data_IF_977206989675
#
_entry.id   IF_977206989675
#
_cell.length_a   1.000
_cell.length_b   1.000
_cell.length_c   1.000
_cell.angle_alpha   90.00
_cell.angle_beta   90.00
_cell.angle_gamma   90.00
#
_symmetry.space_group_name_H-M   'P 1'
#
loop_
_entity.id
_entity.type
_entity.pdbx_description
1 polymer ?
2 non-polymer ?
3 non-polymer ?
4 non-polymer ?
5 water ?
#
# COMPACT_ATOMS: atom_id res chain seq x y z
N UNK A 1 4.66 9.39 -10.91
CA UNK A 1 4.42 10.75 -10.45
C UNK A 1 2.94 10.94 -10.10
N UNK A 2 2.67 11.91 -9.23
CA UNK A 2 1.30 12.20 -8.83
C UNK A 2 0.53 12.84 -9.98
N UNK A 3 -0.74 12.46 -10.11
CA UNK A 3 -1.59 12.97 -11.17
C UNK A 3 -2.87 13.55 -10.57
N UNK A 4 -3.84 13.88 -11.43
CA UNK A 4 -5.12 14.40 -10.95
C UNK A 4 -5.90 13.37 -10.13
N UNK A 5 -5.63 12.08 -10.32
CA UNK A 5 -6.34 11.05 -9.55
C UNK A 5 -6.08 11.16 -8.05
N UNK A 6 -5.02 11.85 -7.65
CA UNK A 6 -4.70 12.06 -6.24
C UNK A 6 -5.01 13.49 -5.78
N UNK A 7 -5.57 14.32 -6.66
CA UNK A 7 -5.73 15.74 -6.34
C UNK A 7 -6.64 15.91 -5.12
N UNK A 8 -7.69 15.10 -5.01
CA UNK A 8 -8.58 15.19 -3.86
C UNK A 8 -7.81 14.93 -2.56
N UNK A 9 -6.88 13.98 -2.59
CA UNK A 9 -6.01 13.81 -1.44
C UNK A 9 -5.09 15.00 -1.23
N UNK A 10 -4.50 15.50 -2.32
CA UNK A 10 -3.50 16.56 -2.19
C UNK A 10 -4.13 17.84 -1.65
N UNK A 11 -5.30 18.22 -2.18
CA UNK A 11 -6.00 19.37 -1.66
C UNK A 11 -6.39 19.17 -0.20
N UNK A 12 -6.53 17.92 0.24
CA UNK A 12 -6.78 17.66 1.64
C UNK A 12 -5.56 18.01 2.48
N UNK A 13 -4.37 17.68 2.00
CA UNK A 13 -3.16 17.97 2.75
C UNK A 13 -2.88 19.47 2.76
N UNK A 14 -2.93 20.09 1.58
CA UNK A 14 -2.59 21.50 1.46
C UNK A 14 -3.56 22.36 2.27
N UNK A 15 -4.86 22.11 2.14
CA UNK A 15 -5.83 22.84 2.95
C UNK A 15 -5.64 22.56 4.43
N UNK A 16 -5.09 21.39 4.77
CA UNK A 16 -4.77 21.11 6.16
C UNK A 16 -3.66 22.04 6.66
N UNK A 17 -2.71 22.38 5.80
CA UNK A 17 -1.58 23.19 6.22
C UNK A 17 -1.95 24.67 6.23
N UNK A 18 -2.50 25.17 5.13
CA UNK A 18 -2.84 26.59 5.03
C UNK A 18 -3.78 26.99 6.15
N UNK A 19 -4.85 26.22 6.36
CA UNK A 19 -5.78 26.51 7.44
C UNK A 19 -5.08 26.51 8.80
N UNK A 20 -4.10 25.61 8.97
CA UNK A 20 -3.29 25.66 10.18
C UNK A 20 -2.46 26.94 10.22
N UNK A 21 -1.78 27.26 9.12
CA UNK A 21 -0.86 28.39 9.11
C UNK A 21 -1.59 29.69 9.38
N UNK A 22 -2.78 29.86 8.80
CA UNK A 22 -3.55 31.08 9.02
C UNK A 22 -4.11 31.14 10.44
N UNK A 23 -4.29 29.98 11.08
CA UNK A 23 -4.83 29.99 12.44
C UNK A 23 -3.77 30.44 13.44
N UNK A 24 -2.62 29.78 13.45
CA UNK A 24 -1.56 30.15 14.38
C UNK A 24 -1.11 31.60 14.17
N UNK A 25 -0.91 31.99 12.91
CA UNK A 25 -0.55 33.37 12.62
C UNK A 25 -1.57 34.35 13.19
N UNK A 26 -2.84 33.97 13.29
CA UNK A 26 -3.83 34.85 13.88
C UNK A 26 -3.75 34.90 15.39
N UNK A 27 -3.41 33.78 16.04
CA UNK A 27 -3.40 33.73 17.50
C UNK A 27 -1.99 33.81 18.08
N UNK A 28 -1.12 32.88 17.72
CA UNK A 28 0.22 32.78 18.28
C UNK A 28 1.23 32.56 17.16
N UNK A 29 1.67 33.63 16.49
CA UNK A 29 2.63 33.46 15.39
C UNK A 29 3.93 32.80 15.82
N UNK A 30 4.40 33.04 17.04
CA UNK A 30 5.62 32.39 17.50
C UNK A 30 5.55 30.88 17.45
N UNK A 31 4.35 30.31 17.28
CA UNK A 31 4.15 28.87 17.24
C UNK A 31 3.68 28.35 15.88
N UNK A 32 3.86 29.12 14.80
CA UNK A 32 3.46 28.58 13.49
C UNK A 32 4.24 27.33 13.14
N UNK A 33 5.57 27.34 13.34
CA UNK A 33 6.38 26.19 12.94
C UNK A 33 6.05 24.94 13.75
N UNK A 34 6.02 24.97 15.09
CA UNK A 34 5.58 23.76 15.81
C UNK A 34 4.13 23.39 15.54
N UNK A 35 3.22 24.36 15.49
CA UNK A 35 1.82 24.03 15.28
C UNK A 35 1.59 23.31 13.96
N UNK A 36 2.17 23.82 12.88
CA UNK A 36 2.14 23.11 11.61
C UNK A 36 2.65 21.69 11.76
N UNK A 37 3.76 21.50 12.48
CA UNK A 37 4.28 20.16 12.70
C UNK A 37 3.23 19.25 13.31
N UNK A 38 2.48 19.78 14.29
CA UNK A 38 1.43 18.99 14.90
C UNK A 38 0.43 18.49 13.85
N UNK A 39 -0.02 19.40 12.98
CA UNK A 39 -0.87 18.98 11.88
C UNK A 39 -0.18 17.91 11.04
N UNK A 40 1.07 18.17 10.66
CA UNK A 40 1.80 17.23 9.83
C UNK A 40 1.96 15.88 10.52
N UNK A 41 1.86 15.85 11.85
CA UNK A 41 1.90 14.59 12.56
C UNK A 41 0.57 13.86 12.43
N UNK A 42 -0.53 14.56 12.70
CA UNK A 42 -1.84 13.89 12.72
C UNK A 42 -2.17 13.31 11.36
N UNK A 43 -1.96 14.10 10.29
CA UNK A 43 -2.15 13.61 8.94
C UNK A 43 -1.39 12.30 8.72
N UNK A 44 -0.15 12.24 9.19
CA UNK A 44 0.64 11.02 9.05
C UNK A 44 -0.12 9.83 9.61
N UNK A 45 -0.64 9.95 10.83
CA UNK A 45 -1.41 8.86 11.42
C UNK A 45 -2.63 8.55 10.58
N UNK A 46 -3.32 9.58 10.10
CA UNK A 46 -4.50 9.36 9.27
C UNK A 46 -4.13 8.61 8.00
N UNK A 47 -2.91 8.81 7.52
CA UNK A 47 -2.49 8.15 6.29
C UNK A 47 -2.13 6.70 6.50
N UNK A 48 -2.13 6.21 7.74
CA UNK A 48 -1.79 4.82 8.02
C UNK A 48 -3.00 3.94 8.26
N UNK A 49 -4.21 4.48 8.19
CA UNK A 49 -5.41 3.75 8.60
C UNK A 49 -5.94 2.80 7.52
N UNK A 50 -5.50 2.93 6.27
CA UNK A 50 -5.94 2.08 5.17
C UNK A 50 -7.44 2.18 4.90
N UNK A 51 -8.05 3.31 5.26
CA UNK A 51 -9.49 3.46 5.07
C UNK A 51 -9.81 3.65 3.59
N UNK A 52 -10.99 3.20 3.14
CA UNK A 52 -11.34 3.35 1.72
C UNK A 52 -11.35 4.78 1.24
N UNK A 53 -11.64 5.74 2.12
CA UNK A 53 -11.62 7.14 1.72
C UNK A 53 -10.23 7.58 1.30
N UNK A 54 -9.20 7.13 2.01
CA UNK A 54 -7.83 7.47 1.64
C UNK A 54 -7.48 6.91 0.27
N UNK A 55 -7.86 5.66 0.00
CA UNK A 55 -7.58 5.06 -1.29
C UNK A 55 -8.32 5.79 -2.40
N UNK A 56 -9.56 6.20 -2.13
CA UNK A 56 -10.31 6.98 -3.11
C UNK A 56 -9.65 8.33 -3.39
N UNK A 57 -9.18 9.00 -2.34
CA UNK A 57 -8.63 10.34 -2.52
C UNK A 57 -7.25 10.31 -3.17
N UNK A 58 -6.38 9.39 -2.77
CA UNK A 58 -5.03 9.31 -3.29
C UNK A 58 -4.86 8.26 -4.39
N UNK A 59 -5.95 7.55 -4.73
CA UNK A 59 -6.03 6.66 -5.89
C UNK A 59 -5.25 5.35 -5.71
N UNK A 60 -4.45 5.24 -4.65
CA UNK A 60 -3.61 4.06 -4.52
C UNK A 60 -2.99 4.04 -3.14
N UNK A 61 -2.75 2.82 -2.64
CA UNK A 61 -2.08 2.66 -1.35
C UNK A 61 -0.62 3.08 -1.43
N UNK A 62 0.02 2.87 -2.58
CA UNK A 62 1.41 3.29 -2.76
C UNK A 62 1.53 4.81 -2.64
N UNK A 63 0.63 5.55 -3.28
CA UNK A 63 0.64 7.01 -3.15
C UNK A 63 0.29 7.43 -1.73
N UNK A 64 -0.62 6.70 -1.07
CA UNK A 64 -0.95 6.99 0.31
C UNK A 64 0.29 6.90 1.19
N UNK A 65 1.10 5.84 1.00
CA UNK A 65 2.30 5.69 1.81
C UNK A 65 3.41 6.65 1.41
N UNK A 66 3.47 7.05 0.14
CA UNK A 66 4.40 8.12 -0.26
C UNK A 66 4.07 9.42 0.46
N UNK A 67 2.79 9.79 0.51
CA UNK A 67 2.40 11.01 1.21
C UNK A 67 2.62 10.84 2.72
N UNK A 68 2.41 9.63 3.23
CA UNK A 68 2.70 9.32 4.63
C UNK A 68 4.16 9.60 4.97
N UNK A 69 5.07 9.11 4.14
CA UNK A 69 6.50 9.37 4.36
C UNK A 69 6.82 10.85 4.24
N UNK A 70 6.23 11.54 3.25
CA UNK A 70 6.51 12.96 3.07
C UNK A 70 6.06 13.77 4.28
N UNK A 71 4.86 13.48 4.79
CA UNK A 71 4.38 14.17 5.99
C UNK A 71 5.23 13.86 7.20
N UNK A 72 5.68 12.61 7.34
CA UNK A 72 6.58 12.27 8.43
C UNK A 72 7.87 13.09 8.38
N UNK A 73 8.46 13.20 7.18
CA UNK A 73 9.70 13.97 7.04
C UNK A 73 9.47 15.45 7.31
N UNK A 74 8.38 16.01 6.79
CA UNK A 74 8.08 17.41 7.05
C UNK A 74 7.91 17.66 8.54
N UNK A 75 7.23 16.75 9.22
CA UNK A 75 7.06 16.87 10.67
C UNK A 75 8.40 16.86 11.38
N UNK A 76 9.30 15.96 10.97
CA UNK A 76 10.58 15.87 11.70
C UNK A 76 11.44 17.10 11.47
N UNK A 77 11.45 17.65 10.25
CA UNK A 77 12.24 18.87 10.02
C UNK A 77 11.64 20.05 10.79
N UNK A 78 10.31 20.18 10.77
CA UNK A 78 9.68 21.26 11.52
C UNK A 78 9.97 21.14 13.02
N UNK A 79 9.90 19.92 13.55
CA UNK A 79 10.16 19.72 14.96
C UNK A 79 11.62 19.97 15.32
N UNK A 80 12.56 19.61 14.43
CA UNK A 80 13.96 19.90 14.70
C UNK A 80 14.20 21.41 14.73
N UNK A 81 13.60 22.15 13.79
CA UNK A 81 13.75 23.60 13.83
C UNK A 81 13.12 24.21 15.08
N UNK A 82 11.96 23.70 15.48
CA UNK A 82 11.32 24.17 16.72
C UNK A 82 12.20 23.89 17.93
N UNK A 83 12.80 22.70 18.00
CA UNK A 83 13.71 22.36 19.09
C UNK A 83 14.92 23.29 19.11
N UNK A 84 15.49 23.57 17.93
CA UNK A 84 16.63 24.46 17.88
C UNK A 84 16.27 25.86 18.33
N UNK A 85 15.06 26.33 17.99
CA UNK A 85 14.64 27.67 18.32
C UNK A 85 14.23 27.83 19.79
N UNK A 86 13.69 26.80 20.42
CA UNK A 86 13.08 26.95 21.73
C UNK A 86 13.87 26.35 22.88
N UNK A 87 14.82 25.46 22.62
CA UNK A 87 15.53 24.86 23.72
C UNK A 87 16.84 24.21 23.35
N UNK A 88 17.22 23.17 24.11
CA UNK A 88 18.43 22.43 23.84
C UNK A 88 18.19 20.94 23.81
N UNK A 89 19.06 20.18 24.47
CA UNK A 89 18.99 18.72 24.45
C UNK A 89 18.11 18.15 25.54
N UNK A 90 17.90 18.88 26.64
CA UNK A 90 17.08 18.41 27.74
C UNK A 90 16.53 19.61 28.47
N UNK A 91 15.23 19.58 28.79
CA UNK A 91 14.59 20.69 29.45
C UNK A 91 14.76 20.66 30.96
N UNK A 92 14.21 21.68 31.61
CA UNK A 92 14.28 21.81 33.05
C UNK A 92 12.94 21.54 33.74
N UNK A 93 11.85 21.48 33.00
CA UNK A 93 10.53 21.18 33.55
C UNK A 93 9.92 20.02 32.77
N UNK A 94 8.93 19.37 33.39
CA UNK A 94 8.36 18.16 32.83
C UNK A 94 7.69 18.41 31.48
N UNK A 95 7.08 19.58 31.29
CA UNK A 95 6.43 19.89 30.02
C UNK A 95 7.43 19.93 28.87
N UNK A 96 8.61 20.52 29.11
CA UNK A 96 9.64 20.57 28.07
C UNK A 96 10.31 19.21 27.89
N UNK A 97 10.48 18.46 28.98
CA UNK A 97 11.10 17.15 28.88
C UNK A 97 10.23 16.15 28.14
N UNK A 98 8.91 16.31 28.21
CA UNK A 98 8.03 15.50 27.38
C UNK A 98 8.29 15.74 25.90
N UNK A 99 8.48 17.01 25.51
CA UNK A 99 8.81 17.31 24.13
C UNK A 99 10.17 16.79 23.73
N UNK A 100 11.15 16.87 24.63
CA UNK A 100 12.46 16.29 24.38
C UNK A 100 12.34 14.79 24.07
N UNK A 101 11.64 14.07 24.94
CA UNK A 101 11.47 12.63 24.74
C UNK A 101 10.73 12.34 23.45
N UNK A 102 9.67 13.11 23.16
CA UNK A 102 8.89 12.87 21.95
C UNK A 102 9.73 13.07 20.70
N UNK A 103 10.54 14.14 20.66
CA UNK A 103 11.35 14.39 19.48
C UNK A 103 12.45 13.34 19.34
N UNK A 104 13.01 12.88 20.46
CA UNK A 104 14.02 11.82 20.40
C UNK A 104 13.42 10.53 19.82
N UNK A 105 12.23 10.15 20.31
CA UNK A 105 11.59 8.94 19.81
C UNK A 105 11.21 9.10 18.34
N UNK A 106 10.71 10.28 17.95
CA UNK A 106 10.35 10.51 16.56
C UNK A 106 11.57 10.37 15.64
N UNK A 107 12.69 11.00 16.02
CA UNK A 107 13.89 10.91 15.20
C UNK A 107 14.41 9.46 15.12
N UNK A 108 14.43 8.75 16.26
CA UNK A 108 14.91 7.37 16.25
C UNK A 108 14.01 6.49 15.38
N UNK A 109 12.70 6.64 15.50
CA UNK A 109 11.78 5.81 14.73
C UNK A 109 11.90 6.12 13.24
N UNK A 110 12.04 7.40 12.88
CA UNK A 110 12.18 7.74 11.47
C UNK A 110 13.47 7.18 10.90
N UNK A 111 14.57 7.29 11.65
CA UNK A 111 15.83 6.72 11.19
C UNK A 111 15.73 5.22 11.02
N UNK A 112 15.11 4.52 11.98
CA UNK A 112 14.99 3.07 11.87
C UNK A 112 14.09 2.69 10.70
N UNK A 113 12.99 3.42 10.50
CA UNK A 113 12.07 3.10 9.41
C UNK A 113 12.73 3.29 8.05
N UNK A 114 13.48 4.37 7.88
CA UNK A 114 14.12 4.62 6.60
C UNK A 114 15.29 3.67 6.37
N UNK A 115 16.14 3.49 7.37
CA UNK A 115 17.36 2.70 7.21
C UNK A 115 17.18 1.23 7.60
N UNK A 116 16.01 0.85 8.10
CA UNK A 116 15.77 -0.55 8.39
C UNK A 116 14.91 -1.22 7.34
N UNK A 117 15.53 -1.96 6.43
CA UNK A 117 14.83 -2.66 5.38
C UNK A 117 15.00 -4.17 5.43
N UNK A 118 16.13 -4.66 5.94
CA UNK A 118 16.35 -6.09 6.12
C UNK A 118 15.88 -6.59 7.48
N UNK A 119 15.41 -5.68 8.34
CA UNK A 119 14.77 -6.11 9.59
C UNK A 119 13.49 -6.85 9.25
N UNK A 120 13.17 -7.85 10.08
CA UNK A 120 11.92 -8.59 9.91
C UNK A 120 10.74 -7.62 9.95
N UNK A 121 9.73 -7.90 9.13
CA UNK A 121 8.63 -6.96 8.96
C UNK A 121 7.86 -6.76 10.26
N UNK A 122 7.65 -7.83 11.03
CA UNK A 122 6.92 -7.68 12.29
C UNK A 122 7.72 -6.90 13.32
N UNK A 123 9.03 -7.15 13.39
CA UNK A 123 9.88 -6.37 14.29
C UNK A 123 9.91 -4.91 13.86
N UNK A 124 9.97 -4.66 12.55
CA UNK A 124 9.91 -3.30 12.04
C UNK A 124 8.61 -2.62 12.43
N UNK A 125 7.48 -3.33 12.34
CA UNK A 125 6.20 -2.75 12.71
C UNK A 125 6.13 -2.48 14.21
N UNK A 126 6.66 -3.39 15.02
CA UNK A 126 6.67 -3.18 16.47
C UNK A 126 7.49 -1.95 16.84
N UNK A 127 8.66 -1.77 16.21
CA UNK A 127 9.45 -0.58 16.46
C UNK A 127 8.73 0.67 15.95
N UNK A 128 8.09 0.55 14.79
CA UNK A 128 7.37 1.68 14.19
C UNK A 128 6.22 2.13 15.07
N UNK A 129 5.60 1.22 15.81
CA UNK A 129 4.41 1.53 16.61
C UNK A 129 4.72 2.46 17.78
N UNK A 130 5.98 2.72 18.09
CA UNK A 130 6.34 3.66 19.14
C UNK A 130 6.04 5.11 18.76
N UNK A 131 5.66 5.37 17.51
CA UNK A 131 5.19 6.70 17.14
C UNK A 131 3.98 7.09 17.95
N UNK A 132 3.16 6.12 18.36
CA UNK A 132 2.00 6.44 19.18
C UNK A 132 2.43 6.98 20.54
N UNK A 133 3.44 6.36 21.16
CA UNK A 133 3.95 6.87 22.43
C UNK A 133 4.58 8.24 22.24
N UNK A 134 5.34 8.43 21.17
CA UNK A 134 5.93 9.74 20.89
C UNK A 134 4.85 10.80 20.71
N UNK A 135 3.78 10.45 20.00
CA UNK A 135 2.67 11.37 19.76
C UNK A 135 1.95 11.72 21.05
N UNK A 136 1.73 10.73 21.91
CA UNK A 136 1.06 10.98 23.18
C UNK A 136 1.92 11.89 24.05
N UNK A 137 3.23 11.64 24.08
CA UNK A 137 4.13 12.52 24.83
C UNK A 137 4.11 13.93 24.27
N UNK A 138 4.09 14.07 22.94
CA UNK A 138 4.03 15.38 22.33
C UNK A 138 2.75 16.12 22.67
N UNK A 139 1.62 15.42 22.66
CA UNK A 139 0.35 16.04 23.05
C UNK A 139 0.37 16.45 24.51
N UNK A 140 0.92 15.60 25.38
CA UNK A 140 1.07 15.98 26.78
C UNK A 140 1.90 17.25 26.92
N UNK A 141 3.02 17.31 26.20
CA UNK A 141 3.89 18.49 26.25
C UNK A 141 3.15 19.73 25.77
N UNK A 142 2.42 19.62 24.66
CA UNK A 142 1.71 20.77 24.11
C UNK A 142 0.65 21.27 25.09
N UNK A 143 -0.08 20.35 25.71
CA UNK A 143 -1.18 20.77 26.57
C UNK A 143 -0.71 21.26 27.94
N UNK A 144 0.43 20.77 28.45
CA UNK A 144 1.00 21.40 29.64
C UNK A 144 1.60 22.75 29.34
N UNK A 145 2.18 22.93 28.15
CA UNK A 145 2.76 24.23 27.80
C UNK A 145 1.67 25.28 27.62
N UNK A 146 0.64 24.95 26.83
CA UNK A 146 -0.36 25.96 26.48
C UNK A 146 -1.35 26.22 27.62
N UNK A 147 -1.74 25.19 28.37
CA UNK A 147 -2.67 25.39 29.46
C UNK A 147 -4.04 25.81 28.96
N UNK A 148 -4.53 26.94 29.47
CA UNK A 148 -5.85 27.44 29.11
C UNK A 148 -5.80 28.32 27.86
N UNK A 149 -5.18 27.80 26.81
CA UNK A 149 -5.24 28.39 25.49
C UNK A 149 -5.70 27.41 24.43
N UNK A 150 -5.56 26.11 24.68
CA UNK A 150 -6.18 25.08 23.87
C UNK A 150 -7.44 24.53 24.51
N UNK A 151 -7.88 25.11 25.62
CA UNK A 151 -9.05 24.65 26.36
C UNK A 151 -10.10 25.75 26.46
N UNK A 152 -10.16 26.62 25.46
CA UNK A 152 -11.16 27.69 25.39
C UNK A 152 -12.00 27.52 24.13
N UNK A 153 -12.87 28.49 23.88
CA UNK A 153 -13.74 28.47 22.71
C UNK A 153 -13.19 29.43 21.67
N UNK A 154 -12.30 28.93 20.82
CA UNK A 154 -11.75 29.71 19.72
C UNK A 154 -11.29 28.77 18.62
N UNK A 155 -10.89 29.37 17.50
CA UNK A 155 -10.46 28.58 16.35
C UNK A 155 -9.21 27.76 16.66
N UNK A 156 -8.28 28.32 17.44
CA UNK A 156 -7.04 27.61 17.75
C UNK A 156 -7.31 26.34 18.55
N UNK A 157 -8.15 26.45 19.60
CA UNK A 157 -8.43 25.28 20.43
C UNK A 157 -9.12 24.19 19.63
N UNK A 158 -10.12 24.55 18.82
CA UNK A 158 -10.81 23.56 18.02
C UNK A 158 -9.89 22.92 16.99
N UNK A 159 -9.05 23.72 16.33
CA UNK A 159 -8.12 23.18 15.34
C UNK A 159 -7.17 22.17 15.98
N UNK A 160 -6.49 22.59 17.05
CA UNK A 160 -5.50 21.74 17.70
C UNK A 160 -6.16 20.49 18.26
N UNK A 161 -7.29 20.66 18.95
CA UNK A 161 -7.97 19.51 19.53
C UNK A 161 -8.49 18.53 18.50
N UNK A 162 -9.07 19.05 17.41
CA UNK A 162 -9.61 18.18 16.37
C UNK A 162 -8.51 17.38 15.70
N UNK A 163 -7.40 18.05 15.34
CA UNK A 163 -6.32 17.32 14.69
C UNK A 163 -5.68 16.32 15.65
N UNK A 164 -5.49 16.69 16.91
CA UNK A 164 -4.92 15.77 17.88
C UNK A 164 -5.82 14.56 18.10
N UNK A 165 -7.13 14.78 18.21
CA UNK A 165 -8.05 13.67 18.39
C UNK A 165 -8.09 12.77 17.16
N UNK A 166 -8.05 13.35 15.96
CA UNK A 166 -8.02 12.54 14.76
C UNK A 166 -6.77 11.68 14.70
N UNK A 167 -5.61 12.26 15.03
CA UNK A 167 -4.39 11.49 15.06
C UNK A 167 -4.42 10.38 16.10
N UNK A 168 -4.93 10.68 17.29
CA UNK A 168 -5.01 9.67 18.34
C UNK A 168 -5.93 8.53 17.93
N UNK A 169 -7.10 8.85 17.38
CA UNK A 169 -8.06 7.82 16.98
C UNK A 169 -7.51 6.99 15.83
N UNK A 170 -6.86 7.63 14.85
CA UNK A 170 -6.27 6.89 13.75
C UNK A 170 -5.19 5.94 14.23
N UNK A 171 -4.31 6.42 15.11
CA UNK A 171 -3.26 5.56 15.65
C UNK A 171 -3.82 4.39 16.44
N UNK A 172 -4.79 4.67 17.31
CA UNK A 172 -5.39 3.60 18.10
C UNK A 172 -6.09 2.57 17.21
N UNK A 173 -6.79 3.02 16.18
CA UNK A 173 -7.49 2.09 15.29
C UNK A 173 -6.49 1.22 14.54
N UNK A 174 -5.44 1.82 13.97
CA UNK A 174 -4.53 1.03 13.15
C UNK A 174 -3.68 0.09 14.01
N UNK A 175 -3.34 0.51 15.23
CA UNK A 175 -2.43 -0.29 16.03
C UNK A 175 -3.19 -1.35 16.84
N UNK A 176 -4.38 -1.04 17.33
CA UNK A 176 -5.09 -1.93 18.26
C UNK A 176 -6.34 -2.56 17.69
N UNK A 177 -7.06 -1.89 16.79
CA UNK A 177 -8.37 -2.36 16.37
C UNK A 177 -8.38 -2.98 14.97
N UNK A 178 -7.57 -2.47 14.05
CA UNK A 178 -7.71 -2.80 12.63
C UNK A 178 -7.59 -4.30 12.38
N UNK A 179 -6.66 -4.97 13.05
CA UNK A 179 -6.44 -6.39 12.81
C UNK A 179 -7.43 -7.28 13.55
N UNK A 180 -8.29 -6.72 14.40
CA UNK A 180 -9.25 -7.51 15.15
C UNK A 180 -10.70 -7.23 14.80
N UNK A 181 -11.01 -6.09 14.18
CA UNK A 181 -12.38 -5.76 13.83
C UNK A 181 -12.58 -5.53 12.34
N UNK A 182 -11.52 -5.23 11.59
CA UNK A 182 -11.64 -4.90 10.17
C UNK A 182 -11.37 -6.09 9.26
N UNK A 183 -11.31 -7.29 9.81
CA UNK A 183 -11.12 -8.52 9.03
C UNK A 183 -12.34 -9.41 9.17
N UNK A 184 -13.48 -9.00 8.59
CA UNK A 184 -14.73 -9.74 8.82
C UNK A 184 -14.89 -10.97 7.94
N UNK A 185 -14.03 -11.18 6.96
CA UNK A 185 -14.20 -12.31 6.03
C UNK A 185 -13.49 -13.52 6.59
N UNK A 186 -14.26 -14.43 7.20
CA UNK A 186 -13.73 -15.64 7.80
C UNK A 186 -13.83 -16.79 6.81
N UNK A 187 -12.70 -17.38 6.46
CA UNK A 187 -12.66 -18.47 5.52
C UNK A 187 -11.85 -19.65 6.01
N UNK A 188 -11.95 -20.73 5.24
CA UNK A 188 -11.23 -21.96 5.52
C UNK A 188 -10.55 -22.42 4.24
N UNK A 189 -9.30 -22.85 4.34
CA UNK A 189 -8.58 -23.35 3.17
C UNK A 189 -9.17 -24.70 2.78
N UNK A 190 -9.54 -24.83 1.50
CA UNK A 190 -10.13 -26.06 1.00
C UNK A 190 -9.20 -26.86 0.10
N UNK A 191 -8.33 -26.19 -0.66
CA UNK A 191 -7.44 -26.88 -1.60
C UNK A 191 -6.14 -26.10 -1.71
N UNK A 192 -5.05 -26.83 -1.88
CA UNK A 192 -3.74 -26.24 -2.10
C UNK A 192 -3.07 -26.94 -3.28
N UNK A 193 -2.50 -26.16 -4.19
CA UNK A 193 -1.85 -26.68 -5.38
C UNK A 193 -0.49 -26.03 -5.56
N UNK A 194 0.54 -26.85 -5.69
CA UNK A 194 1.89 -26.37 -5.98
C UNK A 194 2.05 -26.27 -7.49
N UNK A 195 2.09 -25.05 -8.01
CA UNK A 195 2.12 -24.85 -9.46
C UNK A 195 3.50 -25.14 -10.03
N UNK A 196 4.55 -24.80 -9.31
CA UNK A 196 5.91 -25.11 -9.73
C UNK A 196 6.75 -25.32 -8.47
N UNK A 197 8.07 -25.23 -8.61
CA UNK A 197 8.98 -25.49 -7.51
C UNK A 197 8.84 -24.47 -6.37
N UNK A 198 8.34 -23.25 -6.65
CA UNK A 198 8.28 -22.26 -5.59
C UNK A 198 7.01 -21.41 -5.61
N UNK A 199 5.93 -21.90 -6.22
CA UNK A 199 4.65 -21.19 -6.19
C UNK A 199 3.55 -22.15 -5.80
N UNK A 200 2.64 -21.69 -4.94
CA UNK A 200 1.53 -22.49 -4.47
C UNK A 200 0.22 -21.72 -4.62
N UNK A 201 -0.83 -22.43 -5.03
CA UNK A 201 -2.17 -21.87 -5.18
C UNK A 201 -3.01 -22.27 -3.97
N UNK A 202 -3.69 -21.29 -3.38
CA UNK A 202 -4.51 -21.48 -2.20
C UNK A 202 -5.95 -21.16 -2.56
N UNK A 203 -6.85 -22.10 -2.29
CA UNK A 203 -8.28 -21.93 -2.50
C UNK A 203 -8.97 -21.83 -1.15
N UNK A 204 -9.77 -20.79 -0.98
CA UNK A 204 -10.39 -20.46 0.29
C UNK A 204 -11.89 -20.40 0.12
N UNK A 205 -12.62 -21.08 1.00
CA UNK A 205 -14.08 -20.98 1.06
C UNK A 205 -14.47 -20.05 2.20
N UNK A 206 -15.24 -19.02 1.89
CA UNK A 206 -15.64 -18.03 2.87
C UNK A 206 -17.07 -18.28 3.35
N UNK A 207 -17.37 -17.75 4.53
CA UNK A 207 -18.73 -17.84 5.06
C UNK A 207 -19.63 -16.75 4.48
N UNK A 208 -19.07 -15.71 3.89
CA UNK A 208 -19.81 -14.64 3.25
C UNK A 208 -19.24 -14.37 1.88
N UNK A 209 -20.08 -13.94 0.93
CA UNK A 209 -19.56 -13.58 -0.40
C UNK A 209 -18.58 -12.42 -0.33
N UNK A 210 -17.55 -12.51 -1.16
CA UNK A 210 -16.49 -11.51 -1.23
C UNK A 210 -16.56 -10.81 -2.58
N UNK A 211 -16.58 -9.48 -2.55
CA UNK A 211 -16.69 -8.67 -3.76
C UNK A 211 -15.35 -8.03 -4.08
N UNK A 212 -14.90 -8.21 -5.32
CA UNK A 212 -13.64 -7.63 -5.76
C UNK A 212 -13.69 -7.48 -7.27
N UNK A 213 -12.76 -6.69 -7.79
CA UNK A 213 -12.56 -6.54 -9.23
C UNK A 213 -11.23 -7.18 -9.61
N UNK A 214 -11.18 -7.75 -10.81
CA UNK A 214 -9.96 -8.38 -11.28
C UNK A 214 -8.83 -7.36 -11.34
N UNK A 215 -7.68 -7.73 -10.79
CA UNK A 215 -6.57 -6.83 -10.65
C UNK A 215 -6.40 -6.23 -9.26
N UNK A 216 -7.27 -6.57 -8.32
CA UNK A 216 -7.22 -6.07 -6.95
C UNK A 216 -6.51 -7.06 -6.04
N UNK A 217 -6.19 -6.60 -4.84
CA UNK A 217 -5.52 -7.42 -3.85
C UNK A 217 -6.20 -7.26 -2.50
N UNK A 218 -5.89 -8.20 -1.60
CA UNK A 218 -6.43 -8.18 -0.24
C UNK A 218 -5.30 -8.45 0.75
N UNK A 219 -5.64 -8.37 2.03
CA UNK A 219 -4.73 -8.73 3.10
C UNK A 219 -5.23 -10.01 3.75
N UNK A 220 -4.34 -10.99 3.91
CA UNK A 220 -4.70 -12.31 4.42
C UNK A 220 -4.02 -12.54 5.75
N UNK A 221 -4.75 -13.11 6.69
CA UNK A 221 -4.22 -13.57 7.97
C UNK A 221 -4.48 -15.06 8.09
N UNK A 222 -3.44 -15.84 8.36
CA UNK A 222 -3.52 -17.29 8.43
C UNK A 222 -3.42 -17.71 9.90
N UNK A 223 -4.26 -18.65 10.31
CA UNK A 223 -4.28 -19.15 11.68
C UNK A 223 -3.99 -20.64 11.65
N UNK A 224 -2.71 -20.98 11.68
CA UNK A 224 -2.26 -22.36 11.76
C UNK A 224 -1.08 -22.41 12.73
N UNK A 225 -0.88 -23.58 13.35
CA UNK A 225 0.25 -23.77 14.23
C UNK A 225 1.56 -23.59 13.46
N UNK A 226 2.47 -22.81 14.04
CA UNK A 226 3.74 -22.51 13.40
C UNK A 226 3.70 -21.40 12.37
N UNK A 227 2.55 -20.77 12.18
CA UNK A 227 2.40 -19.69 11.21
C UNK A 227 2.25 -18.36 11.93
N UNK A 228 2.78 -17.33 11.32
CA UNK A 228 2.54 -15.95 11.79
C UNK A 228 1.14 -15.50 11.35
N UNK A 229 0.46 -14.72 12.18
CA UNK A 229 -0.89 -14.26 11.91
C UNK A 229 -0.95 -12.87 11.30
N UNK A 230 0.20 -12.26 11.03
CA UNK A 230 0.22 -10.89 10.50
C UNK A 230 -0.40 -10.87 9.10
N UNK A 231 -1.05 -9.76 8.74
CA UNK A 231 -1.69 -9.68 7.41
C UNK A 231 -0.67 -9.46 6.31
N UNK A 232 -0.72 -10.30 5.28
CA UNK A 232 0.14 -10.12 4.13
C UNK A 232 -0.69 -9.75 2.90
N UNK A 233 -0.22 -8.83 2.08
CA UNK A 233 -0.98 -8.45 0.86
C UNK A 233 -0.73 -9.44 -0.26
N UNK A 234 -1.83 -9.94 -0.84
CA UNK A 234 -1.76 -10.86 -1.97
C UNK A 234 -2.84 -10.47 -2.97
N UNK A 235 -2.48 -10.54 -4.26
CA UNK A 235 -3.47 -10.32 -5.31
C UNK A 235 -4.48 -11.45 -5.32
N UNK A 236 -5.75 -11.11 -5.52
CA UNK A 236 -6.78 -12.11 -5.69
C UNK A 236 -6.62 -12.70 -7.09
N UNK A 237 -6.27 -13.98 -7.18
CA UNK A 237 -5.97 -14.62 -8.45
C UNK A 237 -7.16 -15.36 -9.05
N UNK A 238 -8.33 -15.28 -8.43
CA UNK A 238 -9.50 -15.92 -8.97
C UNK A 238 -10.58 -16.10 -7.93
N UNK A 239 -11.64 -16.77 -8.33
CA UNK A 239 -12.76 -17.08 -7.46
C UNK A 239 -13.88 -16.07 -7.59
N UNK A 240 -15.10 -16.51 -7.31
CA UNK A 240 -16.26 -15.64 -7.32
C UNK A 240 -17.19 -16.07 -6.19
N UNK A 241 -17.78 -15.08 -5.52
CA UNK A 241 -18.70 -15.35 -4.42
C UNK A 241 -18.00 -15.70 -3.13
N UNK A 242 -18.15 -16.95 -2.69
CA UNK A 242 -17.56 -17.42 -1.45
C UNK A 242 -16.26 -18.18 -1.66
N UNK A 243 -15.75 -18.23 -2.89
CA UNK A 243 -14.50 -18.91 -3.20
C UNK A 243 -13.46 -17.90 -3.66
N UNK A 244 -12.25 -18.01 -3.12
CA UNK A 244 -11.15 -17.12 -3.47
C UNK A 244 -9.91 -17.92 -3.80
N UNK A 245 -9.07 -17.36 -4.67
CA UNK A 245 -7.79 -17.95 -5.05
C UNK A 245 -6.67 -16.96 -4.77
N UNK A 246 -5.56 -17.47 -4.26
CA UNK A 246 -4.35 -16.68 -4.07
C UNK A 246 -3.15 -17.48 -4.55
N UNK A 247 -2.32 -16.87 -5.39
CA UNK A 247 -1.13 -17.54 -5.93
C UNK A 247 0.09 -16.92 -5.27
N UNK A 248 0.75 -17.68 -4.40
CA UNK A 248 1.80 -17.19 -3.51
C UNK A 248 3.13 -17.78 -3.94
N UNK A 249 4.10 -16.91 -4.22
CA UNK A 249 5.45 -17.31 -4.56
C UNK A 249 6.35 -17.18 -3.33
N UNK A 250 7.31 -18.10 -3.20
CA UNK A 250 8.25 -18.06 -2.09
C UNK A 250 9.13 -16.83 -2.21
N UNK A 251 9.01 -15.90 -1.27
CA UNK A 251 9.81 -14.68 -1.25
C UNK A 251 10.42 -14.42 0.12
N UNK A 252 10.27 -15.35 1.07
CA UNK A 252 10.77 -15.14 2.41
C UNK A 252 10.35 -16.27 3.31
N UNK A 253 10.44 -16.02 4.61
CA UNK A 253 10.13 -17.07 5.59
C UNK A 253 8.64 -17.41 5.60
N UNK A 254 7.78 -16.39 5.54
CA UNK A 254 6.35 -16.63 5.61
C UNK A 254 5.84 -17.33 4.35
N UNK A 255 6.32 -16.91 3.18
CA UNK A 255 5.86 -17.52 1.94
C UNK A 255 6.43 -18.92 1.76
N UNK A 256 7.66 -19.17 2.23
CA UNK A 256 8.17 -20.54 2.28
C UNK A 256 7.36 -21.40 3.25
N UNK A 257 6.94 -20.82 4.38
CA UNK A 257 6.04 -21.52 5.27
C UNK A 257 4.74 -21.89 4.56
N UNK A 258 4.18 -20.95 3.80
CA UNK A 258 2.97 -21.23 3.03
C UNK A 258 3.22 -22.36 2.03
N UNK A 259 4.38 -22.34 1.38
CA UNK A 259 4.66 -23.36 0.36
C UNK A 259 4.78 -24.75 0.96
N UNK A 260 5.57 -24.90 2.03
CA UNK A 260 5.81 -26.26 2.52
C UNK A 260 4.80 -26.74 3.55
N UNK A 261 4.28 -25.87 4.40
CA UNK A 261 3.60 -26.32 5.61
C UNK A 261 2.13 -25.96 5.70
N UNK A 262 1.61 -25.10 4.83
CA UNK A 262 0.20 -24.74 4.89
C UNK A 262 -0.67 -25.96 4.61
N UNK A 263 -1.80 -26.04 5.31
CA UNK A 263 -2.67 -27.21 5.23
C UNK A 263 -4.10 -26.80 4.97
N UNK A 264 -4.83 -27.69 4.30
CA UNK A 264 -6.26 -27.48 4.07
C UNK A 264 -7.04 -27.67 5.36
N UNK A 265 -8.03 -26.81 5.58
CA UNK A 265 -8.76 -26.77 6.81
C UNK A 265 -8.35 -25.66 7.75
N UNK A 266 -7.29 -24.93 7.44
CA UNK A 266 -6.80 -23.88 8.30
C UNK A 266 -7.66 -22.62 8.15
N UNK A 267 -7.88 -21.94 9.27
CA UNK A 267 -8.68 -20.73 9.27
C UNK A 267 -7.88 -19.56 8.70
N UNK A 268 -8.57 -18.71 7.93
CA UNK A 268 -7.98 -17.49 7.39
C UNK A 268 -8.99 -16.36 7.56
N UNK A 269 -8.47 -15.14 7.58
CA UNK A 269 -9.33 -13.96 7.64
C UNK A 269 -8.84 -12.92 6.64
N UNK A 270 -9.81 -12.23 6.04
CA UNK A 270 -9.55 -11.19 5.06
C UNK A 270 -10.36 -9.95 5.41
N UNK A 271 -9.80 -8.80 5.07
CA UNK A 271 -10.41 -7.51 5.41
C UNK A 271 -11.30 -6.97 4.29
N UNK A 272 -10.72 -6.70 3.13
CA UNK A 272 -11.45 -6.13 1.99
C UNK A 272 -10.51 -6.10 0.80
N UNK A 273 -11.03 -5.63 -0.33
CA UNK A 273 -10.28 -5.58 -1.58
C UNK A 273 -9.69 -4.20 -1.80
N UNK A 274 -8.41 -4.15 -2.13
CA UNK A 274 -7.69 -2.91 -2.42
C UNK A 274 -7.17 -2.96 -3.85
N UNK A 275 -6.93 -1.79 -4.42
CA UNK A 275 -6.26 -1.73 -5.70
C UNK A 275 -6.86 -0.79 -6.72
N UNK A 276 -6.01 -0.22 -7.56
CA UNK A 276 -6.41 0.68 -8.62
C UNK A 276 -6.21 0.09 -10.01
N UNK A 277 -5.58 -1.07 -10.12
CA UNK A 277 -5.34 -1.71 -11.42
C UNK A 277 -6.52 -2.58 -11.80
N UNK A 278 -7.66 -1.93 -12.04
CA UNK A 278 -8.88 -2.60 -12.43
C UNK A 278 -8.89 -2.72 -13.95
N UNK A 279 -8.70 -3.94 -14.44
CA UNK A 279 -8.52 -4.15 -15.88
C UNK A 279 -9.82 -3.87 -16.63
N UNK A 280 -10.96 -4.24 -16.05
CA UNK A 280 -12.24 -4.09 -16.74
C UNK A 280 -12.65 -2.63 -16.89
N UNK A 281 -11.97 -1.69 -16.25
CA UNK A 281 -12.27 -0.27 -16.36
C UNK A 281 -11.36 0.45 -17.36
N UNK A 282 -10.55 -0.29 -18.11
CA UNK A 282 -9.66 0.31 -19.09
C UNK A 282 -10.28 0.44 -20.46
N UNK A 283 -9.46 0.89 -21.41
CA UNK A 283 -9.91 1.06 -22.78
C UNK A 283 -10.06 -0.28 -23.47
N UNK A 284 -10.68 -0.25 -24.65
CA UNK A 284 -10.95 -1.49 -25.39
C UNK A 284 -9.64 -2.15 -25.83
N UNK A 285 -8.72 -1.36 -26.37
CA UNK A 285 -7.40 -1.87 -26.73
C UNK A 285 -6.53 -1.91 -25.49
N UNK A 286 -6.00 -3.08 -25.17
CA UNK A 286 -5.24 -3.26 -23.95
C UNK A 286 -3.95 -4.00 -24.23
N UNK A 287 -2.91 -3.65 -23.49
CA UNK A 287 -1.64 -4.35 -23.49
C UNK A 287 -1.36 -4.76 -22.05
N UNK A 288 -1.17 -6.05 -21.83
CA UNK A 288 -0.85 -6.59 -20.52
C UNK A 288 0.60 -7.03 -20.51
N UNK A 289 1.35 -6.56 -19.52
CA UNK A 289 2.74 -6.95 -19.35
C UNK A 289 2.91 -7.50 -17.93
N UNK A 290 3.39 -8.74 -17.83
CA UNK A 290 3.61 -9.38 -16.55
C UNK A 290 5.03 -9.94 -16.50
N UNK A 291 5.62 -9.88 -15.32
CA UNK A 291 6.90 -10.50 -15.08
C UNK A 291 6.90 -11.36 -13.84
N UNK A 292 7.08 -12.66 -14.02
CA UNK A 292 7.05 -13.58 -12.89
C UNK A 292 5.70 -13.55 -12.18
N UNK A 293 5.75 -13.55 -10.84
CA UNK A 293 4.54 -13.59 -10.02
C UNK A 293 3.62 -12.41 -10.31
N UNK A 294 4.12 -11.36 -10.94
CA UNK A 294 3.27 -10.26 -11.38
C UNK A 294 2.16 -10.67 -12.33
N UNK A 295 2.15 -11.93 -12.79
CA UNK A 295 1.03 -12.41 -13.58
C UNK A 295 -0.23 -12.62 -12.74
N UNK A 296 -0.11 -12.56 -11.41
CA UNK A 296 -1.25 -12.93 -10.57
C UNK A 296 -2.52 -12.10 -10.79
N UNK A 297 -2.48 -10.77 -10.94
CA UNK A 297 -3.75 -10.06 -11.20
C UNK A 297 -4.40 -10.42 -12.52
N UNK A 298 -3.63 -10.45 -13.61
CA UNK A 298 -4.20 -10.76 -14.93
C UNK A 298 -4.89 -12.11 -14.93
N UNK A 299 -4.32 -13.10 -14.24
CA UNK A 299 -4.93 -14.43 -14.16
C UNK A 299 -6.34 -14.32 -13.63
N UNK A 300 -6.56 -13.49 -12.61
CA UNK A 300 -7.91 -13.29 -12.09
C UNK A 300 -8.88 -12.96 -13.21
N UNK A 301 -8.52 -11.98 -14.06
CA UNK A 301 -9.40 -11.62 -15.17
C UNK A 301 -9.71 -12.84 -16.03
N UNK A 302 -8.67 -13.60 -16.39
CA UNK A 302 -8.87 -14.76 -17.25
C UNK A 302 -9.79 -15.76 -16.57
N UNK A 303 -9.67 -15.90 -15.25
CA UNK A 303 -10.49 -16.87 -14.55
C UNK A 303 -11.93 -16.42 -14.44
N UNK A 304 -12.17 -15.10 -14.52
CA UNK A 304 -13.51 -14.57 -14.29
C UNK A 304 -14.20 -14.10 -15.57
N UNK A 305 -13.51 -14.11 -16.70
CA UNK A 305 -14.07 -13.70 -17.98
C UNK A 305 -13.76 -14.77 -19.01
N UNK A 306 -14.54 -15.86 -19.03
CA UNK A 306 -14.27 -16.94 -19.99
C UNK A 306 -14.29 -16.49 -21.43
N UNK A 307 -15.12 -15.51 -21.77
CA UNK A 307 -15.15 -14.90 -23.09
C UNK A 307 -14.58 -13.49 -22.96
N UNK A 308 -13.54 -13.21 -23.73
CA UNK A 308 -12.88 -11.91 -23.69
C UNK A 308 -13.61 -10.90 -24.57
N UNK A 309 -13.79 -9.69 -24.05
CA UNK A 309 -14.44 -8.62 -24.78
C UNK A 309 -13.48 -7.54 -25.27
N UNK A 310 -12.24 -7.55 -24.80
CA UNK A 310 -11.26 -6.55 -25.18
C UNK A 310 -10.28 -7.10 -26.20
N UNK A 311 -9.56 -6.19 -26.85
CA UNK A 311 -8.41 -6.53 -27.70
C UNK A 311 -7.18 -6.52 -26.80
N UNK A 312 -6.75 -7.70 -26.35
CA UNK A 312 -5.70 -7.82 -25.35
C UNK A 312 -4.46 -8.40 -25.99
N UNK A 313 -3.33 -7.71 -25.80
CA UNK A 313 -2.00 -8.21 -26.09
C UNK A 313 -1.31 -8.47 -24.75
N UNK A 314 -0.98 -9.73 -24.47
CA UNK A 314 -0.41 -10.13 -23.20
C UNK A 314 1.03 -10.56 -23.41
N UNK A 315 1.93 -9.95 -22.65
CA UNK A 315 3.35 -10.31 -22.64
C UNK A 315 3.69 -10.86 -21.27
N UNK A 316 4.02 -12.14 -21.21
CA UNK A 316 4.37 -12.79 -19.95
C UNK A 316 5.85 -13.17 -19.98
N UNK A 317 6.66 -12.50 -19.16
CA UNK A 317 8.09 -12.73 -19.11
C UNK A 317 8.44 -13.55 -17.86
N UNK A 318 9.17 -14.65 -18.06
CA UNK A 318 9.56 -15.50 -16.97
C UNK A 318 10.98 -16.02 -17.20
N UNK A 319 11.65 -16.41 -16.12
CA UNK A 319 13.02 -16.92 -16.17
C UNK A 319 12.98 -18.43 -16.30
N UNK A 320 12.88 -18.92 -17.53
CA UNK A 320 12.85 -20.33 -17.79
C UNK A 320 11.47 -20.92 -17.58
N UNK A 321 11.26 -22.09 -18.19
CA UNK A 321 9.97 -22.76 -18.11
C UNK A 321 9.67 -23.23 -16.69
N UNK A 322 10.68 -23.43 -15.86
CA UNK A 322 10.45 -23.87 -14.48
C UNK A 322 9.91 -22.74 -13.60
N UNK A 323 10.07 -21.49 -14.01
CA UNK A 323 9.53 -20.35 -13.28
C UNK A 323 8.21 -19.85 -13.84
N UNK A 324 7.68 -20.50 -14.87
CA UNK A 324 6.40 -20.12 -15.46
C UNK A 324 5.25 -20.79 -14.73
N UNK A 325 4.12 -20.09 -14.66
CA UNK A 325 2.90 -20.62 -14.08
C UNK A 325 1.75 -20.37 -15.05
N UNK A 326 0.74 -21.23 -14.98
CA UNK A 326 -0.53 -21.06 -15.69
C UNK A 326 -0.34 -21.08 -17.21
N UNK A 327 0.70 -21.75 -17.71
CA UNK A 327 0.95 -21.76 -19.15
C UNK A 327 -0.18 -22.45 -19.91
N UNK A 328 -0.65 -23.59 -19.39
CA UNK A 328 -1.76 -24.29 -20.04
C UNK A 328 -3.03 -23.45 -20.01
N UNK A 329 -3.26 -22.75 -18.89
CA UNK A 329 -4.43 -21.88 -18.79
C UNK A 329 -4.37 -20.75 -19.81
N UNK A 330 -3.19 -20.13 -19.97
CA UNK A 330 -3.04 -19.06 -20.95
C UNK A 330 -3.20 -19.59 -22.37
N UNK A 331 -2.65 -20.76 -22.65
CA UNK A 331 -2.80 -21.34 -23.99
C UNK A 331 -4.26 -21.67 -24.29
N UNK A 332 -4.99 -22.19 -23.31
CA UNK A 332 -6.41 -22.47 -23.51
C UNK A 332 -7.20 -21.18 -23.72
N UNK A 333 -6.87 -20.13 -22.97
CA UNK A 333 -7.53 -18.85 -23.17
C UNK A 333 -7.26 -18.28 -24.55
N UNK A 334 -6.02 -18.40 -25.02
CA UNK A 334 -5.69 -17.93 -26.37
C UNK A 334 -6.43 -18.74 -27.43
N UNK A 335 -6.51 -20.05 -27.25
CA UNK A 335 -7.20 -20.89 -28.21
C UNK A 335 -8.69 -20.57 -28.26
N UNK A 336 -9.30 -20.33 -27.09
CA UNK A 336 -10.73 -20.09 -27.04
C UNK A 336 -11.07 -18.67 -27.50
N UNK A 337 -10.23 -17.69 -27.17
CA UNK A 337 -10.50 -16.30 -27.50
C UNK A 337 -9.54 -15.81 -28.58
N UNK A 338 -9.99 -15.63 -29.82
CA UNK A 338 -9.09 -15.14 -30.87
C UNK A 338 -8.64 -13.70 -30.67
N UNK A 339 -9.30 -12.95 -29.78
CA UNK A 339 -8.93 -11.56 -29.51
C UNK A 339 -7.89 -11.44 -28.41
N UNK A 340 -7.40 -12.56 -27.88
CA UNK A 340 -6.37 -12.58 -26.85
C UNK A 340 -5.07 -13.07 -27.49
N UNK A 341 -4.11 -12.16 -27.66
CA UNK A 341 -2.81 -12.51 -28.22
C UNK A 341 -1.84 -12.74 -27.08
N UNK A 342 -1.14 -13.87 -27.13
CA UNK A 342 -0.24 -14.29 -26.06
C UNK A 342 1.19 -14.31 -26.56
N UNK A 343 2.10 -13.72 -25.78
CA UNK A 343 3.53 -13.72 -26.08
C UNK A 343 4.26 -14.14 -24.82
N UNK A 344 4.85 -15.34 -24.86
CA UNK A 344 5.63 -15.87 -23.76
C UNK A 344 7.10 -15.55 -24.01
N UNK A 345 7.71 -14.85 -23.06
CA UNK A 345 9.10 -14.42 -23.16
C UNK A 345 9.90 -15.15 -22.10
N UNK A 346 10.63 -16.18 -22.53
CA UNK A 346 11.60 -16.85 -21.68
C UNK A 346 12.84 -15.97 -21.63
N UNK A 347 12.86 -15.04 -20.68
CA UNK A 347 13.94 -14.07 -20.60
C UNK A 347 15.30 -14.73 -20.36
N UNK A 348 15.31 -15.96 -19.85
CA UNK A 348 16.56 -16.69 -19.67
C UNK A 348 17.24 -16.96 -21.02
N UNK A 349 16.48 -17.32 -22.04
CA UNK A 349 17.01 -17.62 -23.36
C UNK A 349 16.67 -16.58 -24.41
N UNK A 350 15.50 -15.92 -24.30
CA UNK A 350 15.18 -14.85 -25.24
C UNK A 350 15.94 -13.57 -24.92
N UNK A 351 16.00 -13.19 -23.66
CA UNK A 351 16.49 -11.89 -23.24
C UNK A 351 15.37 -11.04 -22.67
N UNK A 352 15.76 -9.84 -22.25
CA UNK A 352 14.79 -8.92 -21.65
C UNK A 352 13.79 -8.43 -22.68
N UNK A 353 12.55 -8.25 -22.24
CA UNK A 353 11.50 -7.72 -23.11
C UNK A 353 11.78 -6.27 -23.44
N UNK A 354 11.84 -5.96 -24.73
CA UNK A 354 12.13 -4.61 -25.22
C UNK A 354 10.98 -4.15 -26.11
N UNK A 355 10.47 -2.95 -25.83
CA UNK A 355 9.30 -2.42 -26.52
C UNK A 355 9.65 -1.29 -27.49
N UNK A 356 10.93 -1.08 -27.78
CA UNK A 356 11.31 0.01 -28.68
C UNK A 356 10.78 -0.23 -30.09
N UNK A 357 10.86 -1.47 -30.57
CA UNK A 357 10.37 -1.79 -31.90
C UNK A 357 8.95 -2.33 -31.89
N UNK A 358 8.52 -2.95 -30.79
CA UNK A 358 7.16 -3.45 -30.70
C UNK A 358 6.17 -2.30 -30.73
N UNK A 359 5.09 -2.47 -31.48
CA UNK A 359 4.12 -1.42 -31.72
C UNK A 359 2.94 -1.57 -30.76
N UNK A 360 2.53 -0.45 -30.17
CA UNK A 360 1.37 -0.41 -29.27
C UNK A 360 0.17 0.11 -30.06
N UNK A 361 -1.00 -0.51 -29.92
CA UNK A 361 -2.18 -0.01 -30.64
C UNK A 361 -2.55 1.40 -30.19
N UNK A 362 -3.15 2.15 -31.13
CA UNK A 362 -3.56 3.52 -30.85
C UNK A 362 -4.68 3.55 -29.81
N UNK A 363 -4.65 4.58 -28.95
CA UNK A 363 -5.65 4.77 -27.90
C UNK A 363 -5.75 3.54 -27.01
N UNK A 364 -4.65 3.23 -26.32
CA UNK A 364 -4.55 2.00 -25.54
C UNK A 364 -4.14 2.30 -24.10
N UNK A 365 -4.54 1.39 -23.21
CA UNK A 365 -4.09 1.36 -21.84
C UNK A 365 -3.18 0.15 -21.67
N UNK A 366 -2.03 0.35 -21.04
CA UNK A 366 -1.06 -0.70 -20.76
C UNK A 366 -1.13 -0.98 -19.27
N UNK A 367 -1.22 -2.27 -18.93
CA UNK A 367 -1.17 -2.73 -17.55
C UNK A 367 0.13 -3.48 -17.34
N UNK A 368 0.91 -3.06 -16.35
CA UNK A 368 2.20 -3.66 -16.06
C UNK A 368 2.22 -4.17 -14.63
N UNK A 369 2.81 -5.35 -14.45
CA UNK A 369 3.00 -5.91 -13.11
C UNK A 369 4.24 -6.81 -13.17
N UNK A 370 5.36 -6.29 -12.66
CA UNK A 370 6.60 -7.01 -12.64
C UNK A 370 7.60 -6.33 -11.73
N UNK A 371 8.86 -6.77 -11.77
CA UNK A 371 9.89 -6.07 -11.00
C UNK A 371 9.98 -4.60 -11.40
N UNK A 372 10.31 -3.76 -10.43
CA UNK A 372 10.18 -2.32 -10.61
C UNK A 372 11.13 -1.82 -11.69
N UNK A 373 12.33 -2.41 -11.78
CA UNK A 373 13.25 -2.02 -12.85
C UNK A 373 12.68 -2.35 -14.23
N UNK A 374 12.07 -3.52 -14.36
CA UNK A 374 11.41 -3.89 -15.60
C UNK A 374 10.31 -2.91 -15.96
N UNK A 375 9.49 -2.54 -14.97
CA UNK A 375 8.40 -1.59 -15.20
C UNK A 375 8.95 -0.24 -15.63
N UNK A 376 10.04 0.21 -15.00
CA UNK A 376 10.64 1.49 -15.37
C UNK A 376 11.16 1.48 -16.80
N UNK A 377 11.91 0.45 -17.16
CA UNK A 377 12.46 0.39 -18.52
C UNK A 377 11.35 0.33 -19.56
N UNK A 378 10.34 -0.51 -19.33
CA UNK A 378 9.25 -0.63 -20.28
C UNK A 378 8.43 0.64 -20.36
N UNK A 379 8.21 1.31 -19.23
CA UNK A 379 7.50 2.58 -19.24
C UNK A 379 8.25 3.63 -20.04
N UNK A 380 9.58 3.70 -19.86
CA UNK A 380 10.37 4.62 -20.65
C UNK A 380 10.24 4.34 -22.14
N UNK A 381 10.36 3.07 -22.53
CA UNK A 381 10.28 2.73 -23.95
C UNK A 381 8.90 3.04 -24.53
N UNK A 382 7.83 2.72 -23.79
CA UNK A 382 6.49 2.95 -24.30
C UNK A 382 6.18 4.43 -24.37
N UNK A 383 6.61 5.21 -23.37
CA UNK A 383 6.43 6.65 -23.40
C UNK A 383 7.17 7.27 -24.57
N UNK A 384 8.39 6.81 -24.83
CA UNK A 384 9.13 7.30 -26.00
C UNK A 384 8.40 6.97 -27.28
N UNK A 385 7.84 5.76 -27.38
CA UNK A 385 7.10 5.38 -28.57
C UNK A 385 5.84 6.23 -28.75
N UNK A 386 5.00 6.31 -27.71
CA UNK A 386 3.73 7.02 -27.78
C UNK A 386 3.46 7.68 -26.44
N UNK A 387 3.45 9.02 -26.39
CA UNK A 387 3.20 9.69 -25.11
C UNK A 387 1.75 9.67 -24.67
N UNK A 388 0.81 9.42 -25.58
CA UNK A 388 -0.61 9.45 -25.26
C UNK A 388 -1.13 8.14 -24.65
N UNK A 389 -0.31 7.09 -24.65
CA UNK A 389 -0.75 5.81 -24.10
C UNK A 389 -0.99 5.94 -22.60
N UNK A 390 -2.05 5.30 -22.12
CA UNK A 390 -2.31 5.24 -20.69
C UNK A 390 -1.45 4.15 -20.09
N UNK A 391 -0.85 4.42 -18.93
CA UNK A 391 0.04 3.46 -18.27
C UNK A 391 -0.41 3.26 -16.83
N UNK A 392 -0.67 2.01 -16.46
CA UNK A 392 -1.06 1.65 -15.10
C UNK A 392 -0.16 0.51 -14.64
N UNK A 393 0.38 0.63 -13.43
CA UNK A 393 1.28 -0.37 -12.89
C UNK A 393 0.94 -0.62 -11.43
N UNK A 394 1.29 -1.81 -10.96
CA UNK A 394 1.07 -2.20 -9.56
C UNK A 394 2.38 -2.69 -8.97
N UNK A 395 2.77 -2.11 -7.84
CA UNK A 395 3.95 -2.54 -7.11
C UNK A 395 3.59 -3.52 -6.01
N UNK A 396 4.52 -4.42 -5.72
CA UNK A 396 4.32 -5.45 -4.71
C UNK A 396 5.00 -5.12 -3.39
N UNK A 397 5.16 -3.83 -3.08
CA UNK A 397 5.75 -3.42 -1.81
C UNK A 397 5.29 -2.01 -1.49
N UNK A 398 5.26 -1.71 -0.19
CA UNK A 398 4.87 -0.38 0.29
C UNK A 398 6.05 0.47 0.72
N UNK A 399 7.16 -0.15 1.06
CA UNK A 399 8.37 0.58 1.44
C UNK A 399 9.61 -0.13 0.87
X LIG B 1 10.03 -11.46 3.86
X LIG B 1 11.26 -12.25 3.66
X LIG B 1 9.60 -11.29 5.31
X LIG B 1 10.17 -10.04 3.23
X LIG B 1 10.25 -9.84 1.80
X LIG B 1 9.67 -8.49 1.48
X LIG B 1 8.22 -8.61 1.43
X LIG B 1 9.95 -7.40 2.51
X LIG B 1 11.17 -6.74 2.22
X LIG B 1 8.75 -6.47 2.34
X LIG B 1 8.93 -5.55 1.27
X LIG B 1 7.62 -7.46 2.01
X LIG B 1 6.82 -7.88 3.15
X LIG B 1 7.15 -8.82 4.10
X LIG B 1 6.24 -9.00 5.01
X LIG B 1 5.23 -8.11 4.65
X LIG B 1 3.98 -7.82 5.23
X LIG B 1 3.50 -8.40 6.32
X LIG B 1 3.22 -6.88 4.62
X LIG B 1 3.68 -6.29 3.51
X LIG B 1 4.84 -6.49 2.88
X LIG B 1 5.58 -7.42 3.51
X LIG B 1 3.16 -11.98 -3.51
X LIG B 1 2.77 -13.11 -4.17
X LIG B 1 3.42 -14.16 -4.09
X LIG B 1 1.63 -13.09 -4.96
X LIG B 1 0.80 -12.00 -5.15
X LIG B 1 -0.18 -12.11 -5.88
X LIG B 1 1.22 -10.81 -4.45
X LIG B 1 0.50 -9.74 -4.57
X LIG B 1 0.88 -8.60 -3.90
X LIG B 1 0.12 -7.44 -4.02
X LIG B 1 0.48 -6.27 -3.36
X LIG B 1 -0.37 -5.04 -3.53
X LIG B 1 1.63 -6.26 -2.56
X LIG B 1 2.04 -5.01 -1.83
X LIG B 1 2.40 -7.40 -2.42
X LIG B 1 2.04 -8.58 -3.10
X LIG B 1 2.79 -9.76 -2.98
X LIG B 1 2.42 -10.90 -3.65
X LIG B 1 4.01 -9.79 -2.16
X LIG B 1 3.80 -10.46 -0.80
X LIG B 1 2.88 -9.73 -0.01
X LIG B 1 5.15 -10.53 -0.08
X LIG B 1 6.05 -11.31 -0.87
X LIG B 1 5.09 -11.13 1.32
X LIG B 1 4.33 -10.27 2.16
X LIG B 1 6.47 -11.36 1.91
X LIG B 1 6.38 -12.34 2.96
X LIG B 1 7.66 -13.03 3.53
X LIG B 1 7.61 -13.01 5.06
X LIG B 1 7.80 -14.36 2.95
X LIG B 1 8.84 -12.10 3.04
X LIG C 1 2.56 2.13 8.81
X LIG C 1 2.76 5.96 11.77
X LIG C 1 6.86 7.45 9.64
X LIG C 1 6.26 3.98 6.28
X LIG C 1 2.34 2.97 9.89
X LIG C 1 1.51 2.70 11.04
X LIG C 1 1.55 3.76 11.85
X LIG C 1 2.44 4.73 11.25
X LIG C 1 0.83 3.95 13.20
X LIG C 1 0.69 1.41 11.27
X LIG C 1 1.34 0.54 12.34
X LIG C 1 0.65 -0.79 12.42
X LIG C 1 0.04 -1.21 11.42
X LIG C 1 0.70 -1.43 13.50
X LIG C 1 3.86 6.73 11.44
X LIG C 1 4.19 8.02 11.98
X LIG C 1 5.32 8.44 11.43
X LIG C 1 5.75 7.43 10.47
X LIG C 1 3.40 8.80 13.06
X LIG C 1 5.95 9.80 11.78
X LIG C 1 7.25 10.02 11.64
X LIG C 1 7.08 6.61 8.56
X LIG C 1 8.25 6.58 7.71
X LIG C 1 8.08 5.61 6.78
X LIG C 1 6.80 5.01 7.02
X LIG C 1 9.46 7.53 7.90
X LIG C 1 9.00 5.15 5.63
X LIG C 1 10.21 5.65 5.34
X LIG C 1 5.20 3.17 6.65
X LIG C 1 4.67 2.04 5.92
X LIG C 1 3.66 1.53 6.61
X LIG C 1 3.49 2.32 7.82
X LIG C 1 5.20 1.51 4.56
X LIG C 1 2.82 0.31 6.18
X LIG C 1 3.02 -0.82 7.18
X LIG C 1 2.47 -2.10 6.61
X LIG C 1 2.54 -2.28 5.37
X LIG C 1 1.96 -2.93 7.39
X LIG C 1 2.90 4.21 10.06
X LIG C 1 4.82 6.39 10.51
X LIG C 1 6.22 5.63 8.11
X LIG C 1 4.45 3.30 7.80
X LIG C 1 4.62 4.86 9.14
X LIG D 1 10.02 23.45 23.66
X LIG D 1 5.54 25.01 22.65
X LIG D 1 4.92 21.17 19.76
X LIG D 1 9.20 19.39 21.13
X LIG D 1 8.88 24.20 23.62
X LIG D 1 8.67 25.44 24.34
X LIG D 1 7.43 25.88 24.06
X LIG D 1 6.80 24.93 23.17
X LIG D 1 6.80 27.17 24.60
X LIG D 1 9.71 26.13 25.23
X LIG D 1 9.37 25.85 26.69
X LIG D 1 10.63 25.63 27.47
X LIG D 1 11.67 25.34 26.84
X LIG D 1 10.59 25.73 28.72
X LIG D 1 4.99 24.15 21.72
X LIG D 1 3.78 24.37 20.97
X LIG D 1 3.59 23.31 20.17
X LIG D 1 4.70 22.38 20.37
X LIG D 1 2.84 25.58 21.07
X LIG D 1 2.39 23.18 19.21
X LIG D 1 2.23 22.14 18.38
X LIG D 1 5.96 20.30 19.98
X LIG D 1 6.01 18.89 19.61
X LIG D 1 7.19 18.40 20.00
X LIG D 1 7.93 19.48 20.62
X LIG D 1 4.84 18.18 18.90
X LIG D 1 7.79 16.98 19.87
X LIG D 1 7.22 15.97 19.20
X LIG D 1 9.84 20.36 21.89
X LIG D 1 11.21 20.32 22.35
X LIG D 1 11.43 21.45 23.04
X LIG D 1 10.22 22.23 23.04
X LIG D 1 12.23 19.20 22.09
X LIG D 1 12.76 21.83 23.72
X LIG D 1 12.57 21.77 25.23
X LIG D 1 13.79 22.23 25.95
X LIG D 1 13.65 22.74 27.10
X LIG D 1 14.91 22.10 25.41
X LIG D 1 7.72 23.92 22.93
X LIG D 1 5.53 22.94 21.33
X LIG D 1 7.15 20.62 20.60
X LIG D 1 9.26 21.53 22.33
X LIG D 1 7.40 22.22 21.85
X LIG E 1 11.91 -11.97 -11.55
X LIG E 1 11.80 -10.54 -11.18
X LIG E 1 13.34 -12.49 -11.64
X LIG E 1 11.18 -12.24 -12.92
X LIG E 1 10.39 -11.22 -13.55
X LIG E 1 10.72 -11.13 -15.02
X LIG E 1 11.09 -9.78 -15.35
X LIG E 1 11.86 -12.04 -15.49
X LIG E 1 11.57 -12.66 -16.73
X LIG E 1 13.04 -11.06 -15.63
X LIG E 1 13.96 -11.47 -16.61
X LIG E 1 12.31 -9.79 -16.07
X LIG E 1 13.04 -8.56 -15.78
X LIG E 1 13.60 -8.20 -14.58
X LIG E 1 14.20 -7.03 -14.61
X LIG E 1 14.03 -6.60 -15.92
X LIG E 1 14.44 -5.44 -16.60
X LIG E 1 15.13 -4.45 -16.03
X LIG E 1 14.10 -5.32 -17.90
X LIG E 1 13.40 -6.30 -18.48
X LIG E 1 12.97 -7.45 -17.94
X LIG E 1 13.31 -7.53 -16.65
X LIG E 1 11.13 -12.90 -10.53
X LIG E 1 9.85 -12.79 -9.60
X LIG E 1 9.28 -14.21 -9.45
X LIG E 1 8.89 -11.83 -10.14
X LIG E 1 10.41 -12.32 -8.19
X LIG E 1 11.26 -11.16 -8.08
X LIG E 1 10.72 -10.21 -7.03
X LIG E 1 9.97 -9.16 -7.66
X LIG E 1 9.81 -10.84 -5.98
X LIG E 1 10.14 -10.41 -4.66
X LIG E 1 8.41 -10.37 -6.39
X LIG E 1 7.56 -10.20 -5.27
X LIG E 1 8.72 -9.01 -7.02
X LIG E 1 7.74 -8.59 -8.02
X LIG E 1 7.13 -7.40 -7.90
X LIG E 1 6.02 -7.11 -8.62
X LIG E 1 5.49 -5.75 -8.51
X LIG E 1 6.10 -4.86 -7.93
X LIG E 1 4.30 -5.52 -9.05
X LIG E 1 5.42 -8.10 -9.57
X LIG E 1 6.35 -9.24 -9.77
X LIG E 1 7.44 -9.41 -9.06
#
# INVERSE_FOLDING_TARGET
EFSMKSVKGLLFIIASFILTLLTWMNTSPQFMIPGLALTSLSLTFILATRLPLLESWFHSLEKVYTVHKFTAFLSIILLIFHNFSMGGLWGSRLAAQFGNLAIYIFASIILVAYLGKYIQYEAWRWIHRLVYLAYILGLFHIYMIMGNRLLTFNLLSFLVGSYALLGLLAGFYIIFLYQKISFPYLGKITHLKRLNHDTREIQIHLSRPFNYQSGQFAFLKIFQEGFESAPHPFSISGGHGQTLYFTVKTSGDHTKNIYDNLQAGSKVTLDRAYGHMIIEEGRENQVWIAGGIGITPFISYIREHPILDKQVHFYYSFRGDENAVYLDLLRNYAQKNPNFELHLIDSTKDGYLNFEQKEVPEHATVYMCGPISMMKALAKQIKKQNPKTELIYEGFKFK
FAD PA O1A O2A O5B C5B C4B O4B C3B O3B C2B O2B C1B N9A C8A N7A C5A C6A N6A N1A C2A N3A C4A N1 C2 O2 N3 C4 O4 C4X N5 C5X C6 C7 C7M C8 C8M C9 C9A N10 C10 C1' C2' O2' C3' O3' C4' O4' C5' O5' P O1P O2P O3P
HEM CHA CHB CHC CHD C1A C2A C3A C4A CMA CAA CBA CGA O1A O2A C1B C2B C3B C4B CMB CAB CBB C1C C2C C3C C4C CMC CAC CBC C1D C2D C3D C4D CMD CAD CBD CGD O1D O2D NA NB NC ND FE
HEM CHA CHB CHC CHD C1A C2A C3A C4A CMA CAA CBA CGA O1A O2A C1B C2B C3B C4B CMB CAB CBB C1C C2C C3C C4C CMC CAC CBC C1D C2D C3D C4D CMD CAD CBD CGD O1D O2D NA NB NC ND FE
NAI PA O1A O2A O5B C5B C4B O4B C3B O3B C2B O2B C1B N9A C8A N7A C5A C6A N6A N1A C2A N3A C4A O3 PN O1N O2N O5D C5D C4D O4D C3D O3D C2D O2D C1D N1N C2N C3N C7N O7N N7N C4N C5N C6N
#
